data_IF_746413022720
#
_entry.id   IF_746413022720
#
_cell.length_a   1.000
_cell.length_b   1.000
_cell.length_c   1.000
_cell.angle_alpha   90.00
_cell.angle_beta   90.00
_cell.angle_gamma   90.00
#
_symmetry.space_group_name_H-M   'P 1'
#
loop_
_entity.id
_entity.type
_entity.pdbx_description
1 polymer ?
#
# COMPACT_ATOMS: atom_id res chain seq x y z
N UNK A 1 -46.60 6.73 -28.82
CA UNK A 1 -46.63 6.45 -27.91
C UNK A 1 -45.10 5.39 -27.74
N UNK A 2 -45.08 4.55 -28.65
CA UNK A 2 -43.76 3.20 -28.36
C UNK A 2 -42.17 4.87 -28.37
N UNK A 3 -42.64 5.36 -29.62
CA UNK A 3 -40.94 6.78 -29.40
C UNK A 3 -40.65 7.11 -28.20
N UNK A 4 -41.29 7.50 -27.73
CA UNK A 4 -41.97 8.52 -26.03
C UNK A 4 -41.42 7.81 -24.97
N UNK A 5 -41.93 6.23 -25.18
CA UNK A 5 -41.52 5.60 -24.12
C UNK A 5 -40.64 5.26 -24.03
N UNK A 6 -39.89 4.77 -25.16
CA UNK A 6 -37.97 4.59 -25.71
C UNK A 6 -37.39 5.92 -24.81
N UNK A 7 -37.48 6.91 -25.55
CA UNK A 7 -36.98 8.35 -24.89
C UNK A 7 -36.77 8.52 -23.27
N UNK A 8 -38.17 7.98 -22.77
CA UNK A 8 -38.42 8.39 -21.49
C UNK A 8 -37.46 7.39 -20.69
N UNK A 9 -37.03 5.91 -21.05
CA UNK A 9 -36.63 4.80 -20.88
C UNK A 9 -34.89 5.41 -20.81
N UNK A 10 -34.45 5.96 -21.94
CA UNK A 10 -33.04 6.07 -22.04
C UNK A 10 -32.83 7.74 -20.97
N UNK A 11 -33.61 8.30 -21.14
CA UNK A 11 -33.28 9.16 -20.32
C UNK A 11 -33.38 8.78 -18.82
N UNK A 12 -34.20 7.89 -18.27
CA UNK A 12 -33.88 7.39 -16.86
C UNK A 12 -32.94 6.65 -16.83
N UNK A 13 -32.41 5.88 -17.61
CA UNK A 13 -30.96 5.01 -17.57
C UNK A 13 -29.67 6.15 -17.27
N UNK A 14 -29.77 7.44 -18.37
CA UNK A 14 -28.80 7.99 -18.08
C UNK A 14 -28.63 8.74 -16.66
N UNK A 15 -29.71 9.63 -15.78
CA UNK A 15 -29.99 9.66 -14.84
C UNK A 15 -29.29 8.76 -13.58
N UNK A 16 -29.54 7.85 -13.91
CA UNK A 16 -29.53 6.48 -12.89
C UNK A 16 -28.13 6.25 -12.86
N UNK A 17 -26.80 6.68 -13.96
CA UNK A 17 -25.57 6.39 -13.67
C UNK A 17 -24.76 7.18 -12.93
N UNK A 18 -24.80 6.13 -12.11
CA UNK A 18 -23.55 7.21 -11.39
C UNK A 18 -22.04 6.72 -11.28
N UNK A 19 -20.84 7.66 -11.23
CA UNK A 19 -19.87 7.20 -11.78
C UNK A 19 -19.38 6.53 -10.71
N UNK A 20 -19.12 4.94 -11.51
CA UNK A 20 -17.80 4.55 -10.87
C UNK A 20 -16.50 4.81 -10.46
N UNK A 21 -16.16 5.48 -9.63
CA UNK A 21 -14.73 5.70 -9.14
C UNK A 21 -14.28 4.57 -8.45
N UNK A 22 -12.86 4.91 -8.99
CA UNK A 22 -11.43 3.97 -8.81
C UNK A 22 -11.93 4.16 -7.02
N UNK A 23 -11.34 3.05 -6.44
CA UNK A 23 -10.76 3.62 -5.08
C UNK A 23 -9.52 4.05 -5.40
N UNK A 24 -9.16 4.96 -4.58
CA UNK A 24 -7.80 5.69 -4.65
C UNK A 24 -6.43 4.70 -4.32
N UNK A 25 -5.93 4.92 -5.81
CA UNK A 25 -4.38 3.54 -5.84
C UNK A 25 -3.27 3.69 -4.87
N UNK A 26 -3.77 4.91 -3.97
CA UNK A 26 -2.45 5.58 -3.04
C UNK A 26 -2.71 4.47 -1.44
N UNK A 27 -1.70 3.78 -1.33
CA UNK A 27 -1.39 2.96 0.23
C UNK A 27 -0.54 3.89 0.94
N UNK A 28 -0.78 4.36 2.39
CA UNK A 28 0.43 4.60 2.80
C UNK A 28 0.60 3.59 3.59
N UNK A 29 2.60 3.58 2.97
CA UNK A 29 3.27 2.61 3.38
C UNK A 29 3.88 3.02 4.36
N UNK A 30 4.21 1.79 5.92
CA UNK A 30 5.17 2.37 6.78
C UNK A 30 6.75 2.01 6.14
N UNK A 31 7.55 2.76 6.08
CA UNK A 31 8.98 2.10 6.20
C UNK A 31 10.05 2.29 7.29
N UNK A 32 10.93 1.26 7.02
CA UNK A 32 11.86 1.50 8.36
C UNK A 32 12.67 2.70 8.42
N UNK A 33 12.29 2.91 9.63
CA UNK A 33 13.82 3.92 9.71
C UNK A 33 15.23 3.93 9.58
N UNK A 34 16.52 4.43 8.52
CA UNK A 34 17.14 4.22 8.28
C UNK A 34 18.40 4.27 9.83
N UNK A 35 17.80 5.03 10.46
CA UNK A 35 18.70 5.27 11.80
C UNK A 35 18.71 4.10 12.66
N UNK A 36 17.43 3.86 12.73
CA UNK A 36 16.95 2.36 13.67
C UNK A 36 17.70 1.27 13.29
N UNK A 37 17.37 1.29 11.57
CA UNK A 37 18.07 -0.13 10.88
C UNK A 37 19.59 -0.32 11.34
N UNK A 38 20.31 0.85 11.26
CA UNK A 38 21.38 0.95 11.45
C UNK A 38 22.15 0.62 12.80
N UNK A 39 21.00 1.31 13.89
CA UNK A 39 21.59 0.82 14.73
C UNK A 39 20.75 -0.53 15.76
N UNK A 40 19.97 -1.23 14.97
CA UNK A 40 19.75 -2.58 15.03
C UNK A 40 20.66 -3.09 14.71
N UNK A 41 21.26 -3.42 13.48
CA UNK A 41 21.99 -3.65 12.65
C UNK A 41 23.71 -3.95 13.19
N UNK A 42 24.46 -2.65 14.65
CA UNK A 42 25.41 -2.61 15.21
C UNK A 42 25.06 -3.49 16.27
N UNK A 43 23.92 -3.17 17.02
CA UNK A 43 23.32 -4.05 18.49
C UNK A 43 23.63 -5.45 18.20
N UNK A 44 22.85 -6.38 16.91
CA UNK A 44 23.34 -7.13 17.15
C UNK A 44 24.70 -8.11 16.82
N UNK A 45 25.55 -7.35 15.52
CA UNK A 45 26.80 -7.38 15.27
C UNK A 45 27.64 -7.26 16.38
N UNK A 46 27.19 -6.68 17.62
CA UNK A 46 28.44 -6.61 18.78
C UNK A 46 28.11 -7.31 20.05
N UNK A 47 26.43 -8.26 19.94
CA UNK A 47 26.05 -8.75 20.59
C UNK A 47 26.67 -10.27 20.13
N UNK A 48 26.65 -10.55 18.86
CA UNK A 48 27.14 -11.95 17.96
C UNK A 48 28.63 -12.15 18.78
N UNK A 49 29.00 -10.43 18.69
CA UNK A 49 30.86 -10.77 18.80
C UNK A 49 31.23 -10.89 20.33
N UNK A 50 30.10 -10.48 21.33
CA UNK A 50 30.39 -10.83 23.02
C UNK A 50 30.53 -12.15 22.99
N UNK A 51 29.54 -12.81 22.59
CA UNK A 51 29.50 -14.32 22.22
C UNK A 51 30.73 -14.89 21.78
N UNK A 52 31.69 -14.85 20.96
CA UNK A 52 32.84 -15.09 20.24
C UNK A 52 32.12 -16.10 18.85
N UNK A 53 31.22 -15.28 17.92
CA UNK A 53 30.54 -15.50 16.64
C UNK A 53 31.45 -14.47 15.58
N UNK A 54 31.58 -14.76 15.09
CA UNK A 54 32.35 -14.33 13.39
C UNK A 54 30.85 -14.41 12.64
N UNK A 55 29.99 -13.25 12.13
CA UNK A 55 28.85 -13.04 11.72
C UNK A 55 29.39 -12.18 10.98
N UNK A 56 28.42 -11.74 9.85
CA UNK A 56 27.43 -10.66 8.95
C UNK A 56 26.16 -10.37 9.32
N UNK A 57 25.70 -9.35 9.80
CA UNK A 57 24.20 -8.97 9.41
C UNK A 57 23.76 -7.23 8.49
N UNK A 58 22.54 -8.05 8.23
CA UNK A 58 21.83 -7.26 6.92
C UNK A 58 20.42 -7.06 7.83
N UNK A 59 19.50 -5.82 7.54
CA UNK A 59 18.42 -5.17 8.08
C UNK A 59 17.61 -5.19 6.44
N UNK A 60 16.84 -5.71 6.06
CA UNK A 60 15.53 -5.44 5.21
C UNK A 60 14.53 -5.10 6.09
N UNK A 61 14.11 -3.79 5.17
CA UNK A 61 12.62 -3.25 5.08
C UNK A 61 11.76 -3.97 3.96
N UNK A 62 10.54 -3.99 3.91
CA UNK A 62 9.51 -4.52 3.48
C UNK A 62 9.24 -4.12 1.27
#
# INVERSE_FOLDING_TARGET
MKTHTLLAMAAVCAFASAPARAQDATVATKSLNPEIALDAAKAALNDCRKRGYQVSVAVVDR
#
